data_IF_334003018452
#
_entry.id   IF_334003018452
#
_cell.length_a   1.000
_cell.length_b   1.000
_cell.length_c   1.000
_cell.angle_alpha   90.00
_cell.angle_beta   90.00
_cell.angle_gamma   90.00
#
_symmetry.space_group_name_H-M   'P 1'
#
loop_
_entity.id
_entity.type
_entity.pdbx_description
1 polymer ?
#
# COMPACT_ATOMS: atom_id res chain seq x y z
N UNK A 1 -13.63 -0.11 32.35
CA UNK A 1 -12.92 -1.26 32.65
C UNK A 1 -12.66 -2.05 31.19
N UNK A 2 -13.12 -0.87 30.02
CA UNK A 2 -12.99 -1.98 29.00
C UNK A 2 -12.24 -0.97 27.64
N UNK A 3 -11.31 -0.52 27.70
CA UNK A 3 -10.57 -0.30 26.37
C UNK A 3 -8.99 -1.20 26.35
N UNK A 4 -8.90 -2.05 26.99
CA UNK A 4 -7.54 -2.16 27.14
C UNK A 4 -7.27 -3.84 25.90
N UNK A 5 -9.01 -4.55 25.66
CA UNK A 5 -9.32 -5.74 24.97
C UNK A 5 -9.40 -5.44 23.49
N UNK A 6 -9.19 -4.21 23.09
CA UNK A 6 -9.39 -3.40 21.62
C UNK A 6 -7.91 -3.24 20.97
N UNK A 7 -7.20 -2.72 21.81
CA UNK A 7 -5.74 -2.80 21.44
C UNK A 7 -4.71 -3.99 21.18
N UNK A 8 -5.24 -4.94 21.66
CA UNK A 8 -4.56 -6.34 20.97
C UNK A 8 -5.05 -7.16 19.83
N UNK A 9 -5.94 -7.06 19.44
CA UNK A 9 -6.61 -7.18 18.08
C UNK A 9 -5.47 -6.98 16.67
N UNK A 10 -5.14 -5.86 16.89
CA UNK A 10 -3.88 -5.49 15.58
C UNK A 10 -2.73 -6.02 15.33
N UNK A 11 -2.63 -7.31 15.70
CA UNK A 11 -1.55 -8.07 15.68
C UNK A 11 -0.95 -9.36 14.92
N UNK A 12 -2.64 -9.31 13.80
CA UNK A 12 -2.73 -10.43 13.00
C UNK A 12 -3.81 -10.50 12.03
N UNK A 13 -2.80 -9.90 10.63
CA UNK A 13 -4.20 -10.09 9.50
C UNK A 13 -4.81 -11.53 9.68
N UNK A 14 -5.97 -10.91 9.87
CA UNK A 14 -6.94 -12.77 9.60
C UNK A 14 -6.88 -13.15 8.30
N UNK A 15 -6.96 -14.95 8.81
CA UNK A 15 -6.72 -15.55 8.06
C UNK A 15 -7.75 -15.78 6.89
N UNK A 16 -7.38 -16.51 5.88
CA UNK A 16 -8.52 -17.03 5.28
C UNK A 16 -9.86 -17.67 5.69
N UNK A 17 -9.65 -18.76 6.53
CA UNK A 17 -10.49 -19.06 6.81
C UNK A 17 -10.92 -18.57 8.59
N UNK A 18 -10.26 -17.50 9.17
CA UNK A 18 -10.76 -16.62 10.14
C UNK A 18 -12.18 -15.85 9.55
N UNK A 19 -11.20 -15.18 8.61
CA UNK A 19 -12.85 -14.18 7.48
C UNK A 19 -13.64 -15.13 7.14
N UNK A 20 -13.88 -15.96 6.86
CA UNK A 20 -15.04 -16.40 6.15
C UNK A 20 -15.67 -17.40 7.50
N UNK A 21 -15.07 -17.57 8.35
CA UNK A 21 -15.86 -18.02 10.07
C UNK A 21 -16.06 -16.60 10.29
N UNK A 22 -15.93 -15.51 10.42
CA UNK A 22 -16.42 -14.62 10.97
C UNK A 22 -17.90 -14.01 10.34
N UNK A 23 -17.52 -14.13 8.54
CA UNK A 23 -18.35 -13.75 7.82
C UNK A 23 -19.45 -14.89 7.93
N UNK A 24 -19.70 -16.20 7.98
CA UNK A 24 -20.78 -16.92 8.29
C UNK A 24 -20.99 -16.97 9.63
N UNK A 25 -20.41 -16.34 10.83
CA UNK A 25 -21.35 -16.25 12.35
C UNK A 25 -22.09 -15.03 12.31
N UNK A 26 -21.92 -13.84 11.37
CA UNK A 26 -22.57 -12.99 10.98
C UNK A 26 -23.82 -13.10 10.26
N UNK A 27 -23.59 -13.88 9.11
CA UNK A 27 -24.71 -14.03 8.57
C UNK A 27 -25.46 -15.05 8.89
N UNK A 28 -25.49 -16.19 9.97
CA UNK A 28 -25.84 -17.09 10.80
C UNK A 28 -26.80 -16.05 12.06
N UNK A 29 -26.44 -14.97 12.22
CA UNK A 29 -27.12 -14.14 12.96
C UNK A 29 -28.29 -12.96 12.23
N UNK A 30 -28.19 -13.15 11.35
CA UNK A 30 -29.69 -12.92 10.23
C UNK A 30 -29.58 -13.50 9.22
N UNK A 31 -30.96 -13.39 8.75
CA UNK A 31 -31.93 -14.72 8.45
C UNK A 31 -31.73 -14.27 6.54
N UNK A 32 -30.54 -14.58 6.28
CA UNK A 32 -30.53 -14.40 5.03
C UNK A 32 -29.24 -15.07 3.86
N UNK A 33 -29.36 -15.27 3.00
CA UNK A 33 -28.50 -16.78 2.66
C UNK A 33 -27.03 -16.38 2.52
N UNK A 34 -26.28 -17.56 2.52
CA UNK A 34 -24.78 -17.40 2.05
C UNK A 34 -24.40 -16.92 1.39
N UNK A 35 -24.85 -16.99 0.42
CA UNK A 35 -24.40 -16.12 -1.29
C UNK A 35 -23.77 -14.83 -1.58
N UNK A 36 -24.10 -14.16 0.12
CA UNK A 36 -23.46 -12.79 0.01
C UNK A 36 -22.26 -12.82 0.66
N UNK A 37 -21.90 -13.84 1.68
CA UNK A 37 -20.75 -14.02 2.37
C UNK A 37 -19.56 -14.35 1.14
N UNK A 38 -19.91 -15.46 0.34
CA UNK A 38 -18.69 -15.76 -0.66
C UNK A 38 -18.52 -14.79 -1.68
N UNK A 39 -19.66 -14.18 -2.20
CA UNK A 39 -19.24 -12.88 -3.11
C UNK A 39 -18.75 -11.59 -2.56
N UNK A 40 -19.18 -11.32 -1.30
CA UNK A 40 -17.90 -10.80 -1.22
C UNK A 40 -15.94 -10.58 -0.96
N UNK A 41 -16.55 -12.15 -0.65
CA UNK A 41 -14.75 -12.46 -0.50
C UNK A 41 -14.05 -12.59 -1.97
N UNK A 42 -15.04 -13.45 -2.70
CA UNK A 42 -14.54 -13.31 -4.06
C UNK A 42 -14.54 -11.55 -5.22
N UNK A 43 -14.91 -11.22 -4.51
CA UNK A 43 -14.74 -9.53 -5.04
C UNK A 43 -13.82 -8.39 -3.91
N UNK A 44 -13.31 -9.38 -3.25
CA UNK A 44 -12.34 -8.66 -2.23
C UNK A 44 -10.93 -9.18 -2.76
N UNK A 45 -11.04 -10.62 -3.01
CA UNK A 45 -9.64 -11.51 -4.42
C UNK A 45 -9.51 -11.01 -5.33
N UNK A 46 -10.67 -10.20 -6.07
CA UNK A 46 -10.72 -9.70 -7.13
C UNK A 46 -10.22 -8.28 -7.40
N UNK A 47 -10.05 -7.90 -5.92
CA UNK A 47 -9.20 -6.45 -6.12
C UNK A 47 -7.51 -6.54 -6.15
N UNK A 48 -6.95 -5.46 -6.88
CA UNK A 48 -6.00 -5.57 -6.57
C UNK A 48 -5.39 -5.50 -5.48
N UNK A 49 -3.80 -6.16 -4.71
CA UNK A 49 -3.54 -6.53 -4.11
C UNK A 49 -3.08 -5.31 -2.80
N UNK A 50 -3.20 -4.06 -3.83
CA UNK A 50 -2.36 -2.75 -2.87
C UNK A 50 -3.59 -2.36 -2.64
N UNK A 51 -5.21 -2.81 -3.38
CA UNK A 51 -6.53 -2.31 -2.95
C UNK A 51 -7.02 -2.58 -1.66
N UNK A 52 -6.52 -3.92 -1.72
CA UNK A 52 -6.32 -4.93 -0.20
C UNK A 52 -6.17 -4.66 0.73
N UNK A 53 -4.33 -4.00 0.68
CA UNK A 53 -3.86 -3.57 1.59
C UNK A 53 -4.15 -2.14 2.23
N UNK A 54 -4.77 -0.86 1.35
CA UNK A 54 -5.26 -0.82 1.61
C UNK A 54 -6.01 -0.41 2.16
N UNK A 55 -7.43 -1.50 2.42
CA UNK A 55 -8.39 -1.80 2.86
C UNK A 55 -8.33 -2.05 4.21
N UNK A 56 -7.35 -3.07 4.71
CA UNK A 56 -7.09 -3.66 5.36
C UNK A 56 -6.78 -3.12 6.89
N UNK A 57 -6.49 -1.69 6.44
CA UNK A 57 -5.96 -1.11 7.93
C UNK A 57 -4.80 -1.47 8.91
N UNK A 58 -3.90 -2.23 7.76
CA UNK A 58 -2.63 -2.44 8.03
C UNK A 58 -1.56 -1.18 7.80
N UNK A 59 -2.17 -0.18 6.95
CA UNK A 59 -1.15 1.35 7.04
C UNK A 59 -1.61 2.25 7.81
N UNK A 60 -0.75 2.66 8.68
CA UNK A 60 -1.40 4.20 9.36
C UNK A 60 -1.64 5.45 8.06
N UNK A 61 -2.09 6.57 8.13
CA UNK A 61 -2.06 7.72 7.63
C UNK A 61 -1.09 8.41 6.83
N UNK A 62 -0.02 8.40 7.31
CA UNK A 62 1.18 8.31 6.83
C UNK A 62 1.63 7.62 6.07
N UNK A 63 1.78 6.40 6.57
CA UNK A 63 1.77 4.94 5.36
C UNK A 63 1.04 5.47 4.19
N UNK A 64 -0.02 5.36 4.16
CA UNK A 64 -0.85 5.61 2.97
C UNK A 64 -0.63 6.68 1.96
N UNK A 65 -0.63 7.77 2.91
CA UNK A 65 -0.39 9.16 1.96
C UNK A 65 1.21 9.06 1.37
N UNK A 66 2.11 7.98 1.95
CA UNK A 66 3.70 7.76 1.45
C UNK A 66 3.40 6.61 0.14
N UNK A 67 2.63 5.64 0.77
CA UNK A 67 2.13 4.80 -0.69
C UNK A 67 1.30 5.34 -1.85
N UNK A 68 0.68 6.62 -1.71
CA UNK A 68 -0.04 7.16 -2.84
C UNK A 68 1.43 8.12 -3.78
N UNK A 69 2.31 8.79 -2.86
CA UNK A 69 3.47 9.01 -3.68
C UNK A 69 4.16 8.57 -4.42
N UNK A 70 4.76 7.47 -3.92
CA UNK A 70 5.81 6.09 -3.91
C UNK A 70 4.96 6.00 -5.53
N UNK A 71 3.50 5.18 -5.45
CA UNK A 71 3.01 5.04 -6.70
C UNK A 71 2.76 6.08 -7.82
N UNK A 72 2.69 7.45 -7.33
CA UNK A 72 2.65 8.13 -8.33
C UNK A 72 4.18 8.58 -8.77
N UNK A 73 5.25 8.59 -8.51
CA UNK A 73 6.39 8.99 -8.19
C UNK A 73 6.84 7.80 -9.31
N UNK A 74 6.32 6.27 -9.08
CA UNK A 74 6.80 5.09 -10.45
C UNK A 74 6.04 5.46 -11.68
N UNK A 75 4.55 5.77 -11.88
CA UNK A 75 3.76 6.25 -12.83
C UNK A 75 4.71 7.18 -13.56
N UNK A 76 5.20 7.91 -12.97
CA UNK A 76 6.00 9.56 -13.63
C UNK A 76 7.43 8.94 -14.11
N UNK A 77 7.82 7.97 -13.05
CA UNK A 77 9.19 7.26 -13.83
C UNK A 77 8.76 6.49 -15.01
N UNK A 78 7.69 6.24 -15.44
CA UNK A 78 7.63 5.00 -16.34
C UNK A 78 7.15 6.08 -17.38
N UNK A 79 7.38 7.58 -17.44
CA UNK A 79 5.91 8.35 -18.51
C UNK A 79 4.38 8.16 -18.34
N UNK A 80 4.09 7.10 -17.60
CA UNK A 80 2.76 7.20 -17.12
C UNK A 80 2.18 8.62 -16.05
N UNK A 81 2.04 9.88 -16.49
CA UNK A 81 1.37 11.28 -15.90
C UNK A 81 0.02 11.03 -15.02
N UNK A 82 0.40 10.83 -14.06
CA UNK A 82 -0.76 10.98 -13.25
C UNK A 82 -2.56 11.73 -13.96
N UNK A 83 -2.15 12.68 -14.89
CA UNK A 83 -2.81 13.43 -15.40
C UNK A 83 -4.04 12.96 -16.68
N UNK A 84 -3.95 11.23 -16.65
CA UNK A 84 -4.28 10.57 -17.86
C UNK A 84 -5.43 9.76 -17.30
N UNK A 85 -6.89 10.52 -16.92
CA UNK A 85 -8.20 9.37 -16.33
C UNK A 85 -8.58 9.47 -18.20
N UNK A 86 -8.51 8.23 -19.13
CA UNK A 86 -8.41 7.79 -19.89
C UNK A 86 -10.36 7.66 -20.33
N UNK A 87 -11.33 7.49 -18.53
CA UNK A 87 -12.18 7.96 -18.95
C UNK A 87 -13.10 9.17 -19.25
N UNK A 88 -12.05 10.13 -18.34
CA UNK A 88 -12.61 11.53 -18.37
C UNK A 88 -12.56 12.27 -19.33
N UNK A 89 -11.41 12.14 -20.17
CA UNK A 89 -10.64 12.88 -21.98
C UNK A 89 -10.32 14.44 -20.57
N UNK A 90 -10.19 14.76 -20.03
CA UNK A 90 -9.95 15.93 -19.72
C UNK A 90 -7.96 16.46 -19.60
N UNK A 91 -7.80 16.97 -20.52
CA UNK A 91 -6.26 17.73 -20.91
C UNK A 91 -6.08 18.66 -19.77
N UNK A 92 -5.49 18.62 -18.97
CA UNK A 92 -4.85 19.57 -18.10
C UNK A 92 -4.46 20.51 -18.81
N UNK A 93 -4.93 21.69 -19.10
CA UNK A 93 -4.21 22.88 -19.50
C UNK A 93 -3.33 23.87 -18.77
N UNK A 94 -2.23 23.44 -18.66
CA UNK A 94 -0.83 24.33 -18.11
C UNK A 94 -1.08 25.93 -18.30
N UNK A 95 -1.21 26.27 -16.66
CA UNK A 95 -1.02 27.40 -16.68
C UNK A 95 0.38 28.03 -16.46
N UNK A 96 0.93 29.30 -17.54
CA UNK A 96 2.39 29.37 -17.46
C UNK A 96 3.35 29.42 -16.31
N UNK A 97 2.68 30.21 -15.21
CA UNK A 97 3.47 29.90 -13.70
C UNK A 97 3.05 29.01 -12.91
N UNK A 98 2.32 27.93 -12.76
CA UNK A 98 1.87 26.89 -12.53
C UNK A 98 2.64 25.53 -13.07
N UNK A 99 3.32 25.64 -13.76
CA UNK A 99 4.11 24.83 -14.99
C UNK A 99 5.35 24.67 -13.92
N UNK A 100 6.07 25.69 -13.57
CA UNK A 100 7.73 25.32 -13.42
C UNK A 100 7.55 24.86 -11.81
N UNK A 101 6.50 25.75 -11.23
CA UNK A 101 6.10 24.48 -9.75
C UNK A 101 6.44 22.80 -10.16
N UNK A 102 5.20 23.06 -10.87
CA UNK A 102 4.76 21.32 -10.91
C UNK A 102 6.01 20.67 -11.36
N UNK A 103 6.52 21.35 -12.30
CA UNK A 103 7.92 20.60 -12.74
C UNK A 103 8.98 20.08 -11.63
N UNK A 104 9.30 21.50 -11.25
CA UNK A 104 9.83 21.13 -9.96
C UNK A 104 9.47 20.08 -8.80
N UNK A 105 8.41 20.19 -8.35
CA UNK A 105 7.77 19.16 -8.11
C UNK A 105 7.91 17.52 -8.56
N UNK A 106 7.51 17.76 -9.80
CA UNK A 106 7.84 15.79 -10.06
C UNK A 106 8.94 15.99 -10.30
N UNK A 107 10.21 16.76 -10.40
CA UNK A 107 11.33 16.74 -10.36
C UNK A 107 11.94 15.73 -9.21
N UNK A 108 11.84 16.69 -8.37
CA UNK A 108 11.91 16.27 -6.46
C UNK A 108 11.51 15.25 -6.66
N UNK A 109 9.80 14.12 -6.18
CA UNK A 109 9.67 13.30 -6.31
C UNK A 109 10.36 12.51 -7.06
N UNK A 110 10.70 12.64 -8.58
CA UNK A 110 11.42 11.33 -8.94
C UNK A 110 12.44 11.12 -8.48
N UNK A 111 13.55 12.39 -8.03
CA UNK A 111 14.80 11.96 -7.37
C UNK A 111 14.43 11.48 -5.98
N UNK A 112 13.50 11.76 -5.38
CA UNK A 112 13.37 10.67 -4.29
C UNK A 112 12.98 9.28 -4.23
N UNK A 113 12.04 8.85 -5.66
CA UNK A 113 12.15 7.88 -5.93
C UNK A 113 13.34 6.88 -6.01
N UNK A 114 13.96 7.63 -7.29
CA UNK A 114 15.35 6.88 -7.39
C UNK A 114 16.42 6.75 -6.36
N UNK A 115 16.72 7.68 -5.48
CA UNK A 115 17.28 7.57 -4.55
C UNK A 115 16.50 6.35 -3.21
N UNK A 116 14.94 5.99 -3.05
CA UNK A 116 14.58 5.08 -2.54
C UNK A 116 14.79 4.17 -3.49
N UNK A 117 14.86 3.37 -4.08
CA UNK A 117 15.28 2.50 -5.21
C UNK A 117 16.80 2.36 -5.35
N UNK A 118 17.52 3.20 -5.23
CA UNK A 118 19.28 3.14 -4.61
C UNK A 118 19.00 2.78 -3.31
N UNK A 119 18.71 2.98 -2.72
CA UNK A 119 18.52 2.69 -0.66
C UNK A 119 18.32 1.66 -0.61
N UNK A 120 17.24 0.95 -0.72
CA UNK A 120 16.67 -0.67 -0.91
C UNK A 120 17.49 -1.13 -1.78
N UNK A 121 18.25 -1.00 -2.65
CA UNK A 121 18.36 -2.28 -3.71
C UNK A 121 19.04 -3.67 -3.21
N UNK A 122 18.83 -4.37 -3.32
CA UNK A 122 19.56 -5.81 -2.84
C UNK A 122 18.61 -6.27 -1.53
N UNK A 123 18.01 -5.29 -0.44
CA UNK A 123 17.28 -5.28 0.18
C UNK A 123 15.54 -5.97 0.28
N UNK A 124 15.18 -6.58 1.63
CA UNK A 124 14.03 -7.53 1.88
C UNK A 124 12.89 -5.96 1.00
N UNK A 125 13.02 -5.66 1.51
CA UNK A 125 12.22 -3.91 1.63
C UNK A 125 12.17 -3.80 0.13
N UNK A 126 12.88 -3.67 -0.39
CA UNK A 126 12.59 -3.07 -2.17
C UNK A 126 11.90 -4.55 -2.66
N UNK A 127 12.35 -5.76 -2.47
CA UNK A 127 11.61 -6.80 -3.37
C UNK A 127 10.15 -7.54 -2.34
N UNK A 128 9.76 -7.29 -1.35
CA UNK A 128 8.67 -6.85 -0.81
C UNK A 128 7.55 -5.30 -2.18
N UNK A 129 8.14 -4.64 -1.65
CA UNK A 129 7.47 -3.25 -2.15
C UNK A 129 7.39 -3.65 -3.71
N UNK A 130 8.44 -4.06 -4.34
CA UNK A 130 8.60 -4.14 -6.09
C UNK A 130 7.57 -5.40 -6.51
N UNK A 131 7.54 -6.36 -5.90
CA UNK A 131 6.16 -7.30 -5.85
C UNK A 131 4.89 -7.02 -5.61
N UNK A 132 4.73 -6.47 -4.57
CA UNK A 132 3.23 -5.80 -4.02
C UNK A 132 2.83 -4.65 -5.68
N UNK A 133 3.51 -3.60 -4.95
CA UNK A 133 3.17 -2.31 -5.66
C UNK A 133 3.37 -2.46 -7.45
N UNK A 134 4.54 -3.09 -7.58
CA UNK A 134 4.53 -2.65 -9.48
C UNK A 134 4.41 -4.27 -10.22
N UNK A 135 4.48 -5.47 -9.50
CA UNK A 135 4.43 -6.84 -10.05
C UNK A 135 2.99 -7.29 -9.35
N UNK A 136 2.07 -6.31 -8.70
CA UNK A 136 0.80 -6.62 -8.31
C UNK A 136 0.38 -8.23 -7.90
N UNK A 137 1.84 -8.80 -6.76
CA UNK A 137 1.93 -10.07 -6.09
C UNK A 137 1.20 -9.94 -4.86
N UNK A 138 0.47 -11.30 -4.37
CA UNK A 138 -0.21 -11.65 -3.28
C UNK A 138 0.84 -11.59 -2.18
N UNK A 139 0.94 -10.51 -1.01
CA UNK A 139 2.24 -10.67 0.19
C UNK A 139 2.46 -11.85 0.19
N UNK A 140 1.63 -13.29 0.25
CA UNK A 140 2.37 -14.67 1.11
C UNK A 140 2.90 -15.13 -0.40
N UNK A 141 2.53 -14.62 -1.60
CA UNK A 141 3.25 -15.35 -3.14
C UNK A 141 4.74 -15.12 -2.27
N UNK A 142 5.20 -13.58 -2.42
CA UNK A 142 6.50 -13.41 -2.13
C UNK A 142 7.16 -13.62 -0.80
N UNK A 143 6.47 -14.06 0.42
CA UNK A 143 6.63 -14.82 1.39
C UNK A 143 7.39 -16.07 1.31
N UNK A 144 6.70 -16.80 0.88
CA UNK A 144 7.03 -18.59 0.37
C UNK A 144 8.15 -17.97 -0.62
N UNK A 145 8.18 -17.24 -1.97
CA UNK A 145 9.16 -17.49 -2.83
C UNK A 145 10.33 -17.33 -2.23
N UNK A 146 10.45 -16.02 -1.33
CA UNK A 146 11.88 -15.80 -0.28
C UNK A 146 12.29 -16.81 0.39
N UNK A 147 11.26 -17.24 1.33
CA UNK A 147 11.35 -18.24 2.74
C UNK A 147 11.34 -17.41 3.09
N UNK A 148 10.38 -16.34 3.70
CA UNK A 148 10.39 -15.49 4.58
C UNK A 148 9.21 -16.23 5.36
N UNK A 149 9.31 -15.83 6.64
CA UNK A 149 8.41 -16.00 8.11
C UNK A 149 7.46 -15.30 7.73
N UNK A 150 6.05 -15.96 8.00
CA UNK A 150 4.36 -15.53 7.49
C UNK A 150 4.66 -14.35 8.37
N UNK A 151 3.94 -12.93 7.48
CA UNK A 151 3.95 -11.55 7.85
C UNK A 151 5.60 -10.83 7.53
N UNK A 152 6.73 -11.31 7.36
CA UNK A 152 7.98 -10.40 6.97
C UNK A 152 7.70 -9.77 5.95
N UNK A 153 6.52 -10.00 4.83
CA UNK A 153 6.87 -9.17 3.66
C UNK A 153 6.01 -7.80 3.69
N UNK A 154 5.14 -8.42 4.97
CA UNK A 154 4.15 -7.12 5.00
C UNK A 154 5.15 -6.19 5.84
N UNK A 155 6.12 -6.79 6.60
CA UNK A 155 6.71 -5.29 7.52
C UNK A 155 7.58 -5.02 6.43
N UNK A 156 8.32 -5.70 5.79
CA UNK A 156 9.53 -5.36 5.18
C UNK A 156 8.82 -4.29 3.77
N UNK A 157 7.64 -4.23 3.85
CA UNK A 157 6.52 -3.42 2.28
C UNK A 157 6.52 -2.34 3.46
N UNK A 158 5.82 -2.11 4.75
CA UNK A 158 5.89 -0.83 5.97
C UNK A 158 6.82 -0.55 5.78
N UNK A 159 8.34 -0.87 5.71
CA UNK A 159 9.42 -0.47 5.89
C UNK A 159 9.96 0.27 4.56
N UNK A 160 9.86 -0.11 4.18
CA UNK A 160 9.95 0.21 2.11
C UNK A 160 9.22 1.83 2.03
N UNK A 161 7.84 1.40 2.55
CA UNK A 161 6.82 2.79 2.30
C UNK A 161 7.28 3.72 3.21
N UNK A 162 8.09 3.39 4.77
CA UNK A 162 8.33 4.20 5.55
C UNK A 162 9.36 5.10 5.41
N UNK A 163 10.66 4.30 4.44
CA UNK A 163 11.63 4.95 4.22
C UNK A 163 11.48 5.75 3.33
N UNK A 164 10.75 6.06 2.32
CA UNK A 164 10.06 6.69 1.04
C UNK A 164 9.30 8.18 1.50
N UNK A 165 8.51 7.60 2.90
CA UNK A 165 8.02 9.03 3.53
C UNK A 165 9.35 9.71 4.34
N UNK A 166 10.40 9.33 4.95
CA UNK A 166 11.19 10.20 5.64
C UNK A 166 11.80 10.81 4.52
N UNK A 167 12.68 10.19 3.32
CA UNK A 167 13.14 10.88 2.14
C UNK A 167 12.28 11.64 1.65
N UNK A 168 10.93 11.63 1.68
CA UNK A 168 10.37 13.11 1.12
C UNK A 168 10.32 14.12 2.29
N UNK A 169 10.91 13.86 3.62
CA UNK A 169 10.07 14.53 5.37
C UNK A 169 9.26 14.31 5.74
N UNK A 170 8.35 13.39 4.94
CA UNK A 170 6.50 12.97 5.59
C UNK A 170 6.96 12.55 6.96
N UNK A 171 8.08 12.08 7.91
CA UNK A 171 7.97 11.25 9.19
C UNK A 171 7.26 12.32 10.24
N UNK A 172 6.40 11.34 10.33
CA UNK A 172 6.12 12.28 12.01
C UNK A 172 7.03 12.45 13.29
N UNK A 173 7.15 13.39 13.48
CA UNK A 173 8.14 14.17 14.62
C UNK A 173 8.58 12.77 15.53
N UNK A 174 9.95 12.84 15.78
CA UNK A 174 10.36 11.75 16.81
C UNK A 174 10.41 10.68 16.32
N UNK A 175 10.31 10.32 15.14
CA UNK A 175 10.12 8.45 14.65
C UNK A 175 11.24 8.53 13.45
N UNK A 176 12.31 8.00 13.64
CA UNK A 176 13.10 6.50 12.66
C UNK A 176 12.35 6.25 12.11
N UNK A 177 12.00 6.54 10.69
CA UNK A 177 11.86 5.79 9.69
C UNK A 177 12.75 5.91 8.10
N UNK A 178 13.78 6.54 8.39
CA UNK A 178 14.78 6.06 7.48
C UNK A 178 15.74 4.85 7.44
N UNK A 179 15.45 3.91 6.46
CA UNK A 179 16.89 2.60 6.67
C UNK A 179 18.16 3.17 6.14
N UNK A 180 18.81 3.10 6.87
CA UNK A 180 20.86 3.21 6.89
C UNK A 180 21.02 2.20 6.18
#
# INVERSE_FOLDING_TARGET
MTSRKIRRAAARAPTYGEIVAEVERIAHRGKEPVATGQTIVRAYLAQAPIERLKRSGALDVWELSALDGLMHAYHTSIGQTAGHDAALGIVPTPRPDQADDSAARRVDVLRVYFRWRDDLKGRPEHVAARGVLFDERPLRAIERENHWRNGSATEHLRAAIRHFAALCGGAPRGRKWRIC
#
